data_IF_096112331328
#
_entry.id   IF_096112331328
#
_cell.length_a   1.000
_cell.length_b   1.000
_cell.length_c   1.000
_cell.angle_alpha   90.00
_cell.angle_beta   90.00
_cell.angle_gamma   90.00
#
_symmetry.space_group_name_H-M   'P 1'
#
loop_
_entity.id
_entity.type
_entity.pdbx_description
1 polymer ?
#
# COMPACT_ATOMS: atom_id res chain seq x y z
N UNK A 1 14.57 -9.22 -78.67
CA UNK A 1 13.64 -8.50 -77.66
C UNK A 1 14.45 -8.39 -76.37
N UNK A 2 14.56 -7.13 -75.53
CA UNK A 2 14.71 -6.12 -74.33
C UNK A 2 16.01 -6.59 -73.69
N UNK A 3 16.80 -5.82 -74.03
CA UNK A 3 17.70 -5.37 -73.03
C UNK A 3 18.43 -5.27 -71.67
N UNK A 4 19.68 -5.62 -71.40
CA UNK A 4 20.22 -6.23 -70.63
C UNK A 4 20.98 -4.86 -69.80
N UNK A 5 20.89 -3.73 -70.71
CA UNK A 5 22.28 -2.43 -69.84
C UNK A 5 21.65 -1.67 -69.30
N UNK A 6 20.52 -1.40 -68.38
CA UNK A 6 20.24 0.02 -67.78
C UNK A 6 20.40 0.03 -66.56
N UNK A 7 20.60 -0.95 -66.16
CA UNK A 7 20.53 -0.75 -64.21
C UNK A 7 22.40 -0.33 -63.50
N UNK A 8 23.31 0.45 -64.43
CA UNK A 8 24.37 1.29 -63.60
C UNK A 8 24.23 2.72 -64.08
N UNK A 9 23.53 3.18 -63.68
CA UNK A 9 23.05 4.83 -63.91
C UNK A 9 22.03 5.11 -62.59
N UNK A 10 22.40 4.83 -61.36
CA UNK A 10 22.19 6.08 -60.35
C UNK A 10 23.21 5.81 -58.86
N UNK A 11 24.43 5.20 -59.32
CA UNK A 11 25.62 5.76 -57.88
C UNK A 11 25.69 7.05 -57.88
N UNK A 12 25.31 7.87 -57.77
CA UNK A 12 24.97 9.28 -57.46
C UNK A 12 25.80 9.56 -55.64
N UNK A 13 27.00 9.36 -55.75
CA UNK A 13 27.40 9.24 -54.72
C UNK A 13 27.04 10.92 -54.09
N UNK A 14 25.62 10.57 -53.31
CA UNK A 14 25.37 12.09 -52.50
C UNK A 14 26.86 12.44 -51.77
N UNK A 15 27.37 13.17 -51.86
CA UNK A 15 28.84 13.60 -50.98
C UNK A 15 28.15 14.64 -49.75
N UNK A 16 27.08 13.91 -48.95
CA UNK A 16 26.52 14.96 -48.51
C UNK A 16 27.80 15.24 -47.62
N UNK A 17 27.39 16.97 -47.65
CA UNK A 17 28.03 17.70 -47.03
C UNK A 17 28.52 17.46 -45.34
N UNK A 18 29.61 17.56 -44.31
CA UNK A 18 29.73 17.64 -43.38
C UNK A 18 29.24 19.22 -42.68
N UNK A 19 28.37 18.51 -41.25
CA UNK A 19 27.89 19.08 -40.74
C UNK A 19 28.57 19.08 -39.54
N UNK A 20 29.19 20.50 -38.79
CA UNK A 20 29.68 20.66 -37.56
C UNK A 20 29.04 21.60 -37.17
N UNK A 21 29.27 21.93 -35.23
CA UNK A 21 29.23 22.86 -34.62
C UNK A 21 30.59 23.62 -34.19
N UNK A 22 29.72 25.16 -34.70
CA UNK A 22 30.71 26.18 -34.16
C UNK A 22 30.02 26.76 -32.56
N UNK A 23 31.55 26.64 -31.63
CA UNK A 23 31.25 27.45 -30.34
C UNK A 23 30.15 26.82 -29.50
N UNK A 24 30.08 25.41 -29.28
CA UNK A 24 28.81 24.51 -28.85
C UNK A 24 29.16 24.69 -27.66
N UNK A 25 28.50 25.30 -26.35
CA UNK A 25 28.83 25.31 -24.82
C UNK A 25 27.16 24.76 -23.97
N UNK A 26 27.80 24.44 -23.15
CA UNK A 26 26.94 24.36 -21.71
C UNK A 26 26.88 25.29 -20.53
N UNK A 27 25.72 26.03 -20.17
CA UNK A 27 26.24 26.06 -18.75
C UNK A 27 24.82 26.21 -17.82
N UNK A 28 25.31 25.83 -16.71
CA UNK A 28 24.05 25.43 -15.54
C UNK A 28 24.35 27.22 -14.59
N UNK A 29 23.46 27.50 -14.61
CA UNK A 29 22.81 28.92 -13.77
C UNK A 29 21.61 28.46 -12.58
N UNK A 30 22.61 28.93 -11.40
CA UNK A 30 21.29 28.86 -10.15
C UNK A 30 20.48 29.59 -10.21
N UNK A 31 18.77 29.95 -9.72
CA UNK A 31 17.80 30.59 -9.44
C UNK A 31 18.41 32.20 -9.28
N UNK A 32 19.72 31.91 -8.25
CA UNK A 32 19.94 33.66 -7.89
C UNK A 32 20.65 34.17 -9.00
N UNK A 33 20.82 33.61 -10.21
CA UNK A 33 21.37 34.64 -11.57
C UNK A 33 22.87 33.91 -11.72
N UNK A 34 23.62 33.42 -10.79
CA UNK A 34 24.52 33.13 -10.50
C UNK A 34 25.43 31.45 -11.54
N UNK A 35 26.58 31.76 -12.15
CA UNK A 35 26.69 30.64 -13.20
C UNK A 35 27.73 29.49 -12.65
N UNK A 36 26.90 28.58 -12.47
CA UNK A 36 27.58 27.73 -11.51
C UNK A 36 28.73 27.00 -12.06
N UNK A 37 28.32 26.28 -13.58
CA UNK A 37 29.53 26.04 -14.70
C UNK A 37 28.99 26.15 -15.78
N UNK A 38 30.15 26.25 -16.73
CA UNK A 38 30.09 26.29 -18.30
C UNK A 38 31.29 25.78 -18.95
N UNK A 39 31.02 25.24 -19.67
CA UNK A 39 32.15 24.27 -20.67
C UNK A 39 31.87 24.33 -21.91
N UNK A 40 33.10 24.56 -22.79
CA UNK A 40 33.07 24.19 -23.91
C UNK A 40 32.03 22.40 -24.37
N UNK A 41 31.56 22.50 -25.09
CA UNK A 41 31.24 20.99 -25.55
C UNK A 41 32.33 20.70 -26.73
N UNK A 42 32.95 19.38 -26.52
CA UNK A 42 33.75 19.26 -27.70
C UNK A 42 32.69 17.48 -28.22
N UNK A 43 33.45 17.81 -29.68
CA UNK A 43 32.09 17.13 -30.29
C UNK A 43 32.97 15.38 -31.11
N UNK A 44 34.09 15.20 -30.74
CA UNK A 44 34.60 14.05 -30.54
C UNK A 44 34.29 13.31 -29.50
N UNK A 45 34.49 13.63 -28.56
CA UNK A 45 34.83 13.34 -26.81
C UNK A 45 33.33 13.86 -26.03
N UNK A 46 32.84 12.74 -25.12
CA UNK A 46 31.92 13.16 -24.51
C UNK A 46 32.16 13.85 -23.13
N UNK A 47 32.06 14.74 -22.46
CA UNK A 47 32.39 15.64 -21.31
C UNK A 47 32.56 14.15 -20.17
N UNK A 48 33.70 14.69 -19.65
CA UNK A 48 34.47 13.58 -18.73
C UNK A 48 33.78 13.58 -17.25
N UNK A 49 33.40 14.12 -16.77
CA UNK A 49 32.22 14.87 -15.34
C UNK A 49 30.94 15.11 -15.56
N UNK A 50 29.90 14.57 -14.98
CA UNK A 50 28.57 14.57 -15.20
C UNK A 50 27.69 16.24 -14.80
N UNK A 51 27.29 16.65 -15.55
CA UNK A 51 26.26 17.97 -14.90
C UNK A 51 25.16 17.67 -14.30
N UNK A 52 25.55 18.26 -13.01
CA UNK A 52 24.56 17.92 -11.81
C UNK A 52 23.74 19.20 -11.45
N UNK A 53 22.33 19.24 -11.95
CA UNK A 53 21.53 20.64 -11.37
C UNK A 53 20.74 19.97 -9.96
N UNK A 54 20.30 21.78 -9.26
CA UNK A 54 19.42 21.04 -8.81
C UNK A 54 18.06 21.81 -9.34
N UNK A 55 17.10 21.52 -7.95
CA UNK A 55 15.66 21.85 -8.52
C UNK A 55 14.87 22.76 -9.08
N UNK A 56 16.01 24.01 -8.64
CA UNK A 56 15.78 25.38 -8.85
C UNK A 56 16.79 25.75 -10.28
N UNK A 57 17.63 24.69 -10.71
CA UNK A 57 18.88 25.07 -11.76
C UNK A 57 18.17 25.26 -12.84
N UNK A 58 19.04 26.14 -13.59
CA UNK A 58 18.76 25.94 -15.23
C UNK A 58 19.81 25.68 -15.98
N UNK A 59 19.36 24.67 -17.00
CA UNK A 59 20.68 24.43 -17.69
C UNK A 59 20.20 24.99 -18.94
N UNK A 60 21.83 25.72 -19.85
CA UNK A 60 21.53 26.21 -21.29
C UNK A 60 22.46 25.60 -21.54
N UNK A 61 22.05 25.22 -23.16
CA UNK A 61 22.81 24.65 -24.11
C UNK A 61 22.84 25.85 -25.28
N UNK A 62 23.96 25.89 -26.29
CA UNK A 62 23.68 27.06 -26.68
C UNK A 62 25.05 26.65 -28.06
N UNK A 63 24.74 26.14 -29.64
CA UNK A 63 25.88 26.32 -30.39
C UNK A 63 24.78 26.42 -31.89
N UNK A 64 26.14 26.88 -32.71
CA UNK A 64 25.79 27.12 -34.32
C UNK A 64 25.87 25.80 -34.95
N UNK A 65 25.14 25.73 -35.91
CA UNK A 65 25.40 25.16 -37.09
C UNK A 65 25.89 25.43 -38.33
N UNK A 66 27.05 24.97 -38.94
CA UNK A 66 27.61 25.35 -39.91
C UNK A 66 28.13 24.34 -40.70
N UNK A 67 28.21 24.58 -41.98
CA UNK A 67 28.66 23.46 -42.88
C UNK A 67 30.27 23.90 -42.61
N UNK A 68 30.79 22.33 -43.12
CA UNK A 68 32.10 22.63 -42.43
C UNK A 68 33.07 23.35 -43.67
N UNK A 69 32.75 23.34 -45.08
CA UNK A 69 33.62 23.24 -46.17
C UNK A 69 33.33 24.74 -46.70
N UNK A 70 32.00 25.36 -46.29
CA UNK A 70 32.03 27.31 -46.59
C UNK A 70 31.47 27.89 -44.94
N UNK A 71 31.88 26.98 -44.24
CA UNK A 71 31.73 28.02 -42.87
C UNK A 71 30.45 28.64 -42.88
N UNK A 72 29.26 29.15 -43.50
CA UNK A 72 28.03 29.51 -43.55
C UNK A 72 26.99 28.65 -42.49
N UNK A 73 26.31 29.50 -41.62
CA UNK A 73 25.81 29.10 -40.55
C UNK A 73 24.27 28.00 -41.59
N UNK A 74 24.20 27.19 -41.43
CA UNK A 74 22.74 26.31 -41.91
C UNK A 74 21.81 26.24 -40.51
N UNK A 75 20.18 26.27 -41.28
CA UNK A 75 19.17 25.79 -40.94
C UNK A 75 18.68 24.59 -40.83
N UNK A 76 19.19 23.53 -39.71
CA UNK A 76 18.90 22.19 -40.42
C UNK A 76 16.73 22.18 -39.90
N UNK A 77 16.57 21.04 -40.60
CA UNK A 77 15.50 21.00 -40.43
C UNK A 77 15.08 20.09 -39.30
N UNK A 78 15.87 19.16 -38.59
CA UNK A 78 15.41 18.58 -37.47
C UNK A 78 16.79 19.18 -36.82
N UNK A 79 16.29 19.07 -35.59
CA UNK A 79 17.46 19.61 -34.25
C UNK A 79 16.52 19.02 -33.08
N UNK A 80 17.12 17.95 -32.29
CA UNK A 80 15.92 17.27 -31.21
C UNK A 80 17.32 17.42 -29.81
N UNK A 81 17.35 17.42 -28.90
CA UNK A 81 18.07 17.16 -27.59
C UNK A 81 17.33 15.63 -27.10
N UNK A 82 18.15 14.56 -27.02
CA UNK A 82 17.48 13.32 -26.63
C UNK A 82 18.40 13.41 -25.36
N UNK A 83 16.71 12.99 -24.31
CA UNK A 83 17.71 12.58 -22.96
C UNK A 83 16.99 11.31 -22.99
N UNK A 84 18.41 10.28 -22.42
CA UNK A 84 17.82 9.01 -22.55
C UNK A 84 17.99 8.49 -21.26
N UNK A 85 17.24 8.03 -20.29
CA UNK A 85 17.74 6.96 -19.07
C UNK A 85 17.90 5.51 -19.59
N UNK A 86 18.99 4.84 -18.95
CA UNK A 86 19.53 3.39 -19.18
C UNK A 86 18.67 2.57 -18.29
N UNK A 87 18.75 2.70 -17.06
CA UNK A 87 17.78 1.82 -15.97
C UNK A 87 16.03 1.64 -16.53
N UNK A 88 15.28 2.49 -17.13
CA UNK A 88 14.23 2.43 -17.30
C UNK A 88 14.33 2.56 -18.54
N UNK A 89 14.73 2.91 -19.50
CA UNK A 89 14.90 2.80 -21.18
C UNK A 89 13.97 3.98 -21.91
N UNK A 90 13.60 4.52 -20.82
CA UNK A 90 12.43 6.11 -21.23
C UNK A 90 13.50 7.22 -21.92
N UNK A 91 13.03 7.48 -22.87
CA UNK A 91 13.47 8.85 -23.86
C UNK A 91 13.08 10.17 -23.65
N UNK A 92 13.40 11.74 -23.32
CA UNK A 92 12.20 12.32 -23.63
C UNK A 92 13.20 13.09 -24.51
N UNK A 93 12.50 13.39 -25.78
CA UNK A 93 12.95 14.42 -27.11
C UNK A 93 12.44 15.70 -26.76
N UNK A 94 13.47 16.85 -26.64
CA UNK A 94 13.03 18.26 -26.76
C UNK A 94 13.63 18.97 -28.10
N UNK A 95 12.55 19.21 -29.16
CA UNK A 95 12.89 20.13 -30.03
C UNK A 95 13.44 21.37 -29.64
N UNK A 96 14.75 21.81 -30.65
CA UNK A 96 15.56 23.43 -30.16
C UNK A 96 14.99 23.93 -31.90
N UNK A 97 15.11 25.17 -31.70
CA UNK A 97 14.94 26.13 -32.58
C UNK A 97 16.04 26.32 -32.93
N UNK A 98 16.36 26.09 -33.99
CA UNK A 98 17.55 27.30 -35.12
C UNK A 98 16.94 28.03 -36.00
N UNK A 99 18.09 29.45 -35.69
CA UNK A 99 17.49 30.12 -36.63
C UNK A 99 18.31 30.44 -38.10
N UNK A 100 17.67 31.04 -38.73
CA UNK A 100 18.24 31.13 -40.42
C UNK A 100 19.48 31.12 -40.43
N UNK A 101 20.58 31.84 -39.42
CA UNK A 101 22.14 31.92 -39.52
C UNK A 101 22.67 30.54 -38.65
N UNK A 102 22.23 29.37 -38.50
CA UNK A 102 22.47 28.49 -37.53
C UNK A 102 22.51 28.10 -36.23
N UNK A 103 22.47 29.66 -35.52
CA UNK A 103 22.34 30.02 -33.97
C UNK A 103 21.16 28.98 -33.53
N UNK A 104 21.34 28.43 -32.38
CA UNK A 104 20.62 27.85 -31.44
C UNK A 104 20.75 27.93 -30.08
N UNK A 105 19.79 28.26 -29.21
CA UNK A 105 19.63 28.10 -27.77
C UNK A 105 18.42 27.17 -27.38
N UNK A 106 18.86 26.35 -26.13
CA UNK A 106 18.19 25.69 -25.53
C UNK A 106 18.58 25.92 -24.13
N UNK A 107 16.80 25.57 -23.09
CA UNK A 107 17.45 26.15 -21.75
C UNK A 107 15.74 25.50 -21.01
N UNK A 108 16.38 24.74 -20.30
CA UNK A 108 16.01 23.97 -18.88
C UNK A 108 16.18 24.11 -17.92
N UNK A 109 14.82 24.63 -17.68
CA UNK A 109 14.57 25.01 -15.83
C UNK A 109 13.72 24.30 -15.05
N UNK A 110 14.81 23.68 -13.98
CA UNK A 110 14.08 22.36 -12.89
C UNK A 110 12.52 22.90 -12.17
N UNK A 111 12.55 24.84 -11.99
CA UNK A 111 11.36 24.84 -11.61
C UNK A 111 10.39 24.66 -12.44
N UNK A 112 10.35 24.46 -13.41
CA UNK A 112 9.36 24.08 -14.32
C UNK A 112 9.57 23.02 -15.14
N UNK A 113 9.73 21.59 -15.09
CA UNK A 113 10.14 20.82 -15.38
C UNK A 113 9.22 20.48 -16.14
N UNK A 114 10.13 20.38 -17.86
CA UNK A 114 8.95 20.01 -19.48
C UNK A 114 8.40 18.19 -19.26
N UNK A 115 7.01 18.11 -19.51
CA UNK A 115 6.41 17.01 -19.71
C UNK A 115 7.65 16.05 -20.52
N UNK A 116 8.28 16.17 -21.27
CA UNK A 116 9.01 15.68 -22.33
C UNK A 116 10.12 14.88 -21.48
N UNK A 117 10.34 15.21 -20.00
CA UNK A 117 11.77 14.57 -20.00
C UNK A 117 11.28 13.42 -18.88
N UNK A 118 12.25 12.53 -19.03
CA UNK A 118 11.74 11.06 -18.68
C UNK A 118 11.76 11.07 -16.94
N UNK A 119 11.09 10.19 -16.32
CA UNK A 119 11.08 10.50 -14.72
C UNK A 119 12.34 9.86 -14.48
N UNK A 120 13.31 10.41 -13.47
CA UNK A 120 14.62 10.43 -12.97
C UNK A 120 14.40 9.76 -11.81
N UNK A 121 15.21 8.40 -11.63
CA UNK A 121 15.47 7.93 -9.77
C UNK A 121 16.98 8.32 -9.51
N UNK A 122 17.56 7.49 -10.11
CA UNK A 122 19.30 7.72 -9.45
C UNK A 122 20.35 7.66 -10.36
N UNK A 123 19.94 6.81 -11.65
CA UNK A 123 20.87 6.77 -13.09
C UNK A 123 21.19 8.27 -13.30
N UNK A 124 22.51 8.55 -14.11
CA UNK A 124 22.58 9.84 -14.61
C UNK A 124 22.17 9.55 -16.23
N UNK A 125 20.95 11.04 -16.51
CA UNK A 125 20.44 10.71 -18.16
C UNK A 125 21.76 11.26 -19.03
N UNK A 126 21.41 10.43 -20.38
CA UNK A 126 22.33 10.79 -21.24
C UNK A 126 22.10 11.54 -22.41
N UNK A 127 21.96 12.67 -22.24
CA UNK A 127 22.14 13.74 -23.34
C UNK A 127 22.76 13.47 -24.73
N UNK A 128 22.22 13.95 -25.69
CA UNK A 128 22.79 13.57 -27.03
C UNK A 128 22.10 14.58 -27.74
N UNK A 129 22.75 14.90 -28.93
CA UNK A 129 22.33 16.04 -29.60
C UNK A 129 21.74 15.48 -31.05
N UNK A 130 21.05 15.61 -31.87
CA UNK A 130 20.68 14.82 -33.00
C UNK A 130 20.11 16.07 -34.41
N UNK A 131 21.20 15.77 -35.18
CA UNK A 131 20.97 17.15 -36.07
C UNK A 131 20.54 16.05 -37.32
N UNK A 132 19.44 16.63 -38.14
CA UNK A 132 19.42 15.71 -39.60
C UNK A 132 18.93 17.26 -40.46
N UNK A 133 19.44 17.00 -42.00
CA UNK A 133 18.58 17.64 -43.01
C UNK A 133 19.02 16.82 -43.73
N UNK A 134 18.43 17.23 -44.96
CA UNK A 134 18.17 16.27 -46.57
C UNK A 134 19.64 15.96 -47.04
N UNK A 135 20.52 17.33 -47.11
CA UNK A 135 21.74 17.91 -48.26
C UNK A 135 23.08 17.30 -47.47
N UNK A 136 22.72 16.89 -45.54
CA UNK A 136 24.21 16.98 -45.24
C UNK A 136 23.85 15.37 -44.25
N UNK A 137 25.29 15.08 -44.04
CA UNK A 137 25.24 13.65 -43.07
C UNK A 137 24.77 13.62 -41.83
N UNK A 138 23.36 13.37 -41.56
CA UNK A 138 23.03 12.97 -39.87
C UNK A 138 24.24 13.15 -39.25
N UNK A 139 24.30 13.78 -38.04
CA UNK A 139 24.56 14.47 -37.04
C UNK A 139 24.26 13.51 -35.53
N UNK A 140 24.93 12.79 -34.77
CA UNK A 140 24.95 12.38 -33.25
C UNK A 140 25.62 12.97 -32.57
N UNK A 141 25.74 13.26 -31.50
CA UNK A 141 26.97 13.74 -30.58
C UNK A 141 26.05 13.59 -29.51
N UNK A 142 27.08 12.34 -28.48
CA UNK A 142 26.55 12.81 -27.01
C UNK A 142 27.83 13.51 -26.55
N UNK A 143 26.56 14.29 -25.55
CA UNK A 143 27.51 15.99 -24.98
C UNK A 143 27.98 15.52 -23.58
N UNK A 144 27.02 15.00 -22.86
CA UNK A 144 27.27 14.92 -20.99
C UNK A 144 26.53 13.83 -20.27
N UNK A 145 26.46 13.11 -19.50
CA UNK A 145 25.52 12.78 -18.24
C UNK A 145 24.82 13.67 -17.55
N UNK A 146 23.74 14.19 -17.15
CA UNK A 146 22.97 14.99 -16.16
C UNK A 146 21.89 14.30 -15.22
N UNK A 147 23.00 14.72 -14.29
CA UNK A 147 21.98 14.03 -13.18
C UNK A 147 20.78 15.24 -12.56
N UNK A 148 19.71 14.46 -12.63
CA UNK A 148 18.59 15.64 -12.11
C UNK A 148 17.89 15.27 -11.10
N UNK A 149 17.03 16.07 -10.69
CA UNK A 149 16.95 15.73 -9.08
C UNK A 149 15.52 15.09 -9.48
N UNK A 150 15.35 13.81 -8.34
CA UNK A 150 14.30 12.77 -8.36
C UNK A 150 12.51 13.59 -8.64
N UNK A 151 12.14 13.22 -9.45
CA UNK A 151 11.09 13.35 -10.03
C UNK A 151 9.87 12.60 -9.40
N UNK A 152 8.75 12.75 -9.31
CA UNK A 152 7.76 12.02 -8.93
C UNK A 152 7.83 10.89 -9.26
N UNK A 153 7.01 9.99 -9.36
CA UNK A 153 6.92 8.58 -10.37
C UNK A 153 6.04 8.84 -11.30
N UNK A 154 6.50 8.10 -12.07
CA UNK A 154 5.40 8.11 -13.54
C UNK A 154 4.26 7.35 -13.23
N UNK A 155 2.62 8.30 -13.44
CA UNK A 155 1.91 7.56 -12.83
C UNK A 155 2.18 6.64 -13.97
N UNK A 156 1.64 5.33 -13.32
CA UNK A 156 1.76 4.58 -14.33
C UNK A 156 0.38 4.30 -15.29
N UNK A 157 0.34 3.89 -16.60
CA UNK A 157 -0.31 4.21 -17.86
C UNK A 157 -1.45 3.41 -17.40
N UNK A 158 -2.60 3.59 -17.08
CA UNK A 158 -3.89 2.75 -16.49
C UNK A 158 -3.84 1.64 -16.28
N UNK A 159 -3.61 0.94 -18.21
CA UNK A 159 -3.53 -0.51 -18.58
C UNK A 159 -2.60 -1.53 -18.42
N UNK A 160 -1.42 -0.58 -17.65
CA UNK A 160 0.31 -1.17 -17.30
C UNK A 160 -0.26 -2.62 -15.99
N UNK A 161 -1.19 -2.02 -15.57
CA UNK A 161 -2.28 -3.52 -14.02
C UNK A 161 -2.53 -4.33 -15.14
N UNK A 162 -3.50 -4.46 -16.16
CA UNK A 162 -3.73 -5.35 -16.74
C UNK A 162 -2.63 -6.88 -17.83
N UNK A 163 -1.70 -5.96 -17.58
CA UNK A 163 -0.85 -6.85 -18.13
C UNK A 163 0.24 -7.48 -17.22
N UNK A 164 0.42 -7.35 -16.25
CA UNK A 164 1.14 -7.99 -15.15
C UNK A 164 -0.35 -8.52 -14.24
N UNK A 165 0.66 -9.95 -13.51
CA UNK A 165 -0.20 -11.16 -12.29
C UNK A 165 -0.43 -9.45 -11.11
N UNK A 166 -1.48 -9.21 -10.59
CA UNK A 166 -1.91 -8.52 -9.62
C UNK A 166 -1.33 -9.23 -8.30
N UNK A 167 -0.87 -8.15 -7.02
CA UNK A 167 -0.22 -8.40 -5.67
C UNK A 167 -1.30 -9.43 -5.24
N UNK A 168 -1.21 -10.38 -4.64
CA UNK A 168 -1.47 -11.19 -3.65
C UNK A 168 -3.05 -10.41 -2.27
N UNK A 169 -3.96 -10.56 -2.22
CA UNK A 169 -4.79 -10.21 -1.25
C UNK A 169 -4.39 -10.97 -0.12
N UNK A 170 -3.90 -10.83 1.48
CA UNK A 170 -4.22 -11.46 2.42
C UNK A 170 -5.41 -10.95 3.05
N UNK A 171 -6.49 -11.89 3.88
CA UNK A 171 -7.51 -11.08 4.77
C UNK A 171 -6.25 -11.56 6.06
N UNK A 172 -6.66 -10.44 6.40
CA UNK A 172 -6.43 -9.86 8.09
C UNK A 172 -7.41 -10.21 9.03
N UNK A 173 -7.38 -11.30 9.70
CA UNK A 173 -8.49 -11.34 10.75
C UNK A 173 -8.04 -10.76 12.09
N UNK A 174 -9.05 -10.69 12.52
CA UNK A 174 -9.15 -9.94 14.10
C UNK A 174 -7.84 -10.97 15.09
N UNK A 175 -7.37 -10.27 15.70
CA UNK A 175 -6.48 -11.42 16.74
C UNK A 175 -7.49 -11.52 18.12
N UNK A 176 -7.26 -12.45 18.05
CA UNK A 176 -7.82 -13.06 19.74
C UNK A 176 -8.03 -12.01 20.91
N UNK A 177 -9.15 -11.88 21.39
CA UNK A 177 -8.67 -11.39 22.69
C UNK A 177 -8.07 -11.81 24.18
N UNK A 178 -7.57 -10.95 24.36
CA UNK A 178 -6.57 -11.99 25.81
C UNK A 178 -7.66 -11.94 26.74
N UNK A 179 -7.32 -13.42 27.20
CA UNK A 179 -8.16 -13.58 28.34
C UNK A 179 -7.05 -13.38 29.62
N UNK A 180 -7.34 -13.25 30.80
CA UNK A 180 -6.62 -13.03 32.01
C UNK A 180 -5.91 -14.18 32.60
N UNK A 181 -4.63 -14.51 32.75
CA UNK A 181 -4.22 -15.24 33.67
C UNK A 181 -5.53 -16.35 34.31
N UNK A 182 -4.92 -17.91 34.31
CA UNK A 182 -5.72 -18.92 35.19
C UNK A 182 -5.52 -18.62 36.79
N UNK A 183 -4.39 -18.24 37.20
CA UNK A 183 -4.65 -18.18 38.73
C UNK A 183 -4.70 -17.37 39.26
N UNK A 184 -5.17 -15.83 38.37
CA UNK A 184 -6.22 -15.17 39.02
C UNK A 184 -7.61 -15.27 38.93
N UNK A 185 -7.77 -15.78 37.74
CA UNK A 185 -9.44 -16.06 37.96
C UNK A 185 -9.78 -17.43 38.37
N UNK A 186 -8.86 -17.70 39.14
CA UNK A 186 -9.03 -19.46 39.90
C UNK A 186 -8.96 -18.33 41.36
N UNK A 187 -8.62 -17.50 41.85
CA UNK A 187 -8.35 -17.02 42.75
C UNK A 187 -10.05 -16.15 43.58
N UNK A 188 -10.48 -15.51 42.43
CA UNK A 188 -11.36 -15.01 42.65
C UNK A 188 -12.58 -15.70 42.56
N UNK A 189 -12.57 -16.67 41.90
CA UNK A 189 -13.50 -17.61 41.90
C UNK A 189 -13.81 -18.56 43.42
N UNK A 190 -12.77 -19.10 43.98
CA UNK A 190 -12.44 -19.06 45.29
C UNK A 190 -13.34 -18.37 46.59
N UNK A 191 -13.11 -16.88 46.33
CA UNK A 191 -13.38 -15.82 47.06
C UNK A 191 -15.11 -15.38 46.93
N UNK A 192 -15.50 -15.66 45.24
CA UNK A 192 -17.09 -15.85 45.15
C UNK A 192 -17.64 -17.30 46.20
N UNK A 193 -16.64 -18.23 46.04
CA UNK A 193 -17.34 -19.58 47.01
C UNK A 193 -16.84 -19.40 48.59
N UNK A 194 -16.49 -18.29 48.83
CA UNK A 194 -15.84 -18.28 50.37
C UNK A 194 -17.06 -18.09 51.25
N UNK A 195 -18.22 -16.90 50.55
CA UNK A 195 -19.13 -17.38 51.54
C UNK A 195 -20.57 -18.50 51.95
N UNK A 196 -19.98 -18.99 50.94
CA UNK A 196 -21.13 -20.81 50.92
C UNK A 196 -19.97 -21.20 52.17
N UNK A 197 -18.78 -21.45 51.80
CA UNK A 197 -17.79 -22.45 52.89
C UNK A 197 -18.41 -21.67 54.39
N UNK A 198 -18.32 -20.45 54.84
CA UNK A 198 -18.39 -19.47 55.91
C UNK A 198 -19.69 -19.98 56.55
N UNK A 199 -21.23 -20.04 55.23
CA UNK A 199 -22.18 -20.30 55.82
C UNK A 199 -22.44 -21.66 56.25
N UNK A 200 -22.16 -22.67 55.32
CA UNK A 200 -21.80 -24.34 56.20
C UNK A 200 -21.37 -24.31 57.30
N UNK A 201 -19.84 -23.90 57.52
CA UNK A 201 -19.53 -24.08 58.36
C UNK A 201 -20.51 -23.39 59.74
N UNK A 202 -20.71 -21.94 59.77
CA UNK A 202 -21.84 -21.82 60.65
C UNK A 202 -23.00 -22.60 60.79
N UNK A 203 -23.42 -23.46 59.64
CA UNK A 203 -24.42 -24.12 60.34
C UNK A 203 -24.20 -24.96 61.02
N UNK A 204 -23.18 -25.80 60.30
CA UNK A 204 -22.51 -26.97 61.36
C UNK A 204 -22.35 -26.55 63.36
N UNK A 205 -21.87 -25.49 63.04
CA UNK A 205 -22.21 -25.33 64.61
C UNK A 205 -23.24 -24.99 65.14
N UNK A 206 -24.46 -24.13 64.65
CA UNK A 206 -25.36 -24.30 65.26
C UNK A 206 -26.86 -25.54 65.11
N UNK A 207 -26.23 -26.15 64.55
CA UNK A 207 -26.78 -27.39 64.01
C UNK A 207 -28.59 -27.32 64.02
N UNK A 208 -28.98 -27.09 63.15
CA UNK A 208 -30.70 -26.72 62.89
C UNK A 208 -31.05 -27.92 62.86
N UNK A 209 -31.74 -28.66 63.57
CA UNK A 209 -32.54 -29.59 63.24
C UNK A 209 -33.82 -30.08 62.47
N UNK A 210 -33.91 -30.46 61.02
CA UNK A 210 -34.79 -30.80 60.15
C UNK A 210 -35.54 -32.00 60.86
N UNK A 211 -36.70 -32.38 61.63
CA UNK A 211 -36.60 -33.54 62.45
C UNK A 211 -38.30 -34.38 61.40
N UNK A 212 -38.55 -33.15 60.42
CA UNK A 212 -39.51 -34.35 59.46
C UNK A 212 -39.26 -33.95 58.02
N UNK A 213 -38.18 -33.97 58.04
CA UNK A 213 -37.47 -34.13 56.71
C UNK A 213 -38.10 -35.09 56.09
N UNK A 214 -38.02 -36.08 56.18
CA UNK A 214 -38.63 -37.32 55.69
C UNK A 214 -40.09 -37.68 56.38
N UNK A 215 -40.77 -37.21 56.26
CA UNK A 215 -41.93 -36.89 56.75
C UNK A 215 -42.60 -37.52 55.00
N UNK A 216 -43.53 -38.72 55.48
CA UNK A 216 -44.58 -38.82 54.09
C UNK A 216 -45.05 -37.92 52.80
N UNK A 217 -45.64 -36.64 53.80
CA UNK A 217 -46.13 -35.25 53.35
C UNK A 217 -44.88 -33.99 53.12
N UNK A 218 -43.82 -34.31 53.23
CA UNK A 218 -43.13 -32.74 53.20
C UNK A 218 -41.99 -33.52 52.00
N UNK A 219 -41.46 -35.10 52.60
CA UNK A 219 -40.35 -35.36 51.00
C UNK A 219 -40.68 -35.11 50.14
N UNK A 220 -41.83 -35.75 49.58
CA UNK A 220 -42.43 -35.48 47.78
C UNK A 220 -41.93 -33.56 47.04
N UNK A 221 -42.30 -32.84 48.54
CA UNK A 221 -42.19 -31.48 48.02
C UNK A 221 -40.71 -30.86 48.12
N UNK A 222 -39.74 -31.43 49.15
CA UNK A 222 -38.28 -31.04 49.28
C UNK A 222 -37.74 -31.86 48.13
N UNK A 223 -38.55 -33.19 47.53
CA UNK A 223 -37.88 -33.84 46.75
C UNK A 223 -37.83 -33.00 44.67
N UNK A 224 -39.13 -33.01 45.10
CA UNK A 224 -39.66 -31.77 43.78
C UNK A 224 -39.08 -30.70 43.68
N UNK A 225 -38.33 -30.02 44.72
CA UNK A 225 -37.49 -28.54 44.61
C UNK A 225 -36.17 -28.52 44.48
N UNK A 226 -35.67 -30.04 44.87
CA UNK A 226 -33.98 -30.99 44.57
C UNK A 226 -34.55 -30.84 42.94
N UNK A 227 -35.44 -31.56 42.22
CA UNK A 227 -35.60 -31.99 40.85
C UNK A 227 -35.58 -30.39 39.81
N UNK A 228 -36.54 -29.59 40.65
CA UNK A 228 -36.41 -28.17 39.86
C UNK A 228 -34.78 -27.66 40.01
N UNK A 229 -34.18 -27.69 40.85
CA UNK A 229 -32.37 -27.23 40.86
C UNK A 229 -31.45 -28.27 40.35
N UNK A 230 -32.03 -29.27 40.04
CA UNK A 230 -30.67 -30.00 39.32
C UNK A 230 -31.65 -30.11 37.67
N UNK A 231 -32.94 -29.98 37.51
CA UNK A 231 -33.08 -29.23 35.96
C UNK A 231 -32.37 -27.89 35.67
N UNK A 232 -32.54 -27.15 36.51
CA UNK A 232 -32.04 -25.38 35.93
C UNK A 232 -30.62 -25.76 36.37
N UNK A 233 -30.03 -26.35 36.59
CA UNK A 233 -28.66 -27.28 36.39
C UNK A 233 -28.04 -27.43 35.05
N UNK A 234 -28.87 -28.95 34.70
CA UNK A 234 -28.59 -28.81 33.43
C UNK A 234 -28.85 -28.43 32.24
N UNK A 235 -30.09 -27.58 32.41
CA UNK A 235 -30.02 -26.47 31.28
C UNK A 235 -28.77 -25.54 31.43
N UNK A 236 -28.33 -25.44 31.97
CA UNK A 236 -27.08 -24.41 32.32
C UNK A 236 -25.88 -25.39 31.20
N UNK A 237 -25.84 -26.60 31.23
CA UNK A 237 -24.76 -27.57 30.90
C UNK A 237 -25.00 -27.82 29.48
N UNK A 238 -26.07 -28.44 28.79
CA UNK A 238 -26.97 -28.82 27.96
C UNK A 238 -28.59 -28.44 27.37
N UNK A 239 -29.07 -28.16 28.24
CA UNK A 239 -30.94 -28.16 27.99
C UNK A 239 -31.30 -27.19 26.49
N UNK A 240 -32.04 -27.63 26.00
CA UNK A 240 -32.32 -26.46 25.46
C UNK A 240 -34.14 -25.57 25.97
N UNK A 241 -33.83 -24.34 25.93
CA UNK A 241 -35.11 -23.91 26.37
C UNK A 241 -36.46 -24.64 26.54
N UNK A 242 -36.85 -24.96 25.05
CA UNK A 242 -37.72 -26.03 25.07
C UNK A 242 -38.32 -27.01 26.09
N UNK A 243 -36.54 -27.81 26.31
CA UNK A 243 -36.86 -28.88 26.96
C UNK A 243 -37.10 -28.42 28.75
N UNK A 244 -36.74 -27.59 28.69
CA UNK A 244 -36.40 -26.73 30.25
C UNK A 244 -38.09 -26.52 30.47
N UNK A 245 -38.92 -25.50 29.32
CA UNK A 245 -40.27 -25.95 29.42
C UNK A 245 -41.18 -26.67 29.97
N UNK A 246 -40.58 -27.68 29.00
CA UNK A 246 -41.80 -28.67 28.85
C UNK A 246 -41.63 -29.52 30.27
N UNK A 247 -40.28 -29.57 30.41
CA UNK A 247 -40.13 -30.76 32.18
C UNK A 247 -40.07 -30.03 32.94
N UNK A 248 -39.96 -28.70 32.86
CA UNK A 248 -40.61 -27.61 34.59
C UNK A 248 -41.79 -27.22 34.07
N UNK A 249 -42.64 -27.43 33.02
CA UNK A 249 -43.95 -27.37 33.29
C UNK A 249 -44.51 -28.92 34.05
N UNK A 250 -44.29 -30.02 33.61
CA UNK A 250 -44.30 -30.87 34.06
C UNK A 250 -44.30 -30.67 35.27
N UNK A 251 -43.54 -30.97 35.46
CA UNK A 251 -42.54 -30.56 37.50
C UNK A 251 -43.24 -29.25 38.30
N UNK A 252 -43.54 -28.71 37.66
CA UNK A 252 -44.17 -27.53 38.09
C UNK A 252 -45.65 -27.81 38.56
N UNK A 253 -46.18 -29.20 37.96
CA UNK A 253 -47.73 -29.15 38.51
C UNK A 253 -47.35 -30.28 39.55
N UNK A 254 -46.62 -30.68 39.45
CA UNK A 254 -46.33 -32.20 40.17
C UNK A 254 -46.22 -31.30 41.77
N UNK A 255 -44.99 -30.28 41.28
CA UNK A 255 -44.67 -29.11 42.44
C UNK A 255 -45.55 -28.34 43.62
N UNK A 256 -46.87 -28.25 42.51
CA UNK A 256 -48.00 -27.62 43.36
C UNK A 256 -49.08 -28.31 44.10
N UNK A 257 -49.08 -29.79 43.74
CA UNK A 257 -49.80 -30.44 44.49
C UNK A 257 -48.73 -30.98 45.27
N UNK A 258 -47.65 -31.26 45.54
CA UNK A 258 -46.80 -31.62 46.79
C UNK A 258 -46.90 -30.69 47.84
N UNK A 259 -46.36 -29.28 47.13
CA UNK A 259 -46.06 -28.33 47.89
C UNK A 259 -47.55 -27.93 48.78
N UNK A 260 -48.63 -28.30 48.08
CA UNK A 260 -50.20 -27.47 49.09
C UNK A 260 -50.04 -28.81 50.25
N UNK A 261 -49.89 -29.99 49.82
CA UNK A 261 -50.17 -30.77 50.47
C UNK A 261 -48.91 -30.65 52.22
N UNK A 262 -47.93 -30.56 51.64
CA UNK A 262 -46.66 -29.80 52.71
C UNK A 262 -47.33 -28.87 53.28
N UNK A 263 -47.24 -27.93 52.76
CA UNK A 263 -47.82 -26.33 53.77
C UNK A 263 -48.88 -26.76 54.23
N UNK A 264 -49.78 -27.01 53.45
CA UNK A 264 -51.51 -27.30 54.96
C UNK A 264 -50.70 -28.47 56.07
N UNK A 265 -50.06 -29.44 55.67
CA UNK A 265 -49.71 -30.31 57.29
C UNK A 265 -48.78 -29.23 58.38
N UNK A 266 -47.92 -28.67 57.99
CA UNK A 266 -47.19 -27.64 58.56
C UNK A 266 -48.25 -26.84 59.02
N UNK A 267 -49.31 -26.36 58.37
CA UNK A 267 -50.13 -25.35 58.83
C UNK A 267 -51.52 -26.01 59.61
N UNK A 268 -51.87 -27.18 59.84
CA UNK A 268 -52.80 -28.03 61.09
C UNK A 268 -51.70 -28.41 61.63
N UNK A 269 -50.64 -28.45 62.01
CA UNK A 269 -49.58 -28.94 63.04
C UNK A 269 -49.43 -27.31 63.81
N UNK A 270 -49.11 -26.17 63.43
CA UNK A 270 -48.95 -24.89 64.09
C UNK A 270 -50.06 -24.49 64.60
N UNK A 271 -51.66 -25.07 64.22
CA UNK A 271 -52.91 -24.60 65.20
C UNK A 271 -53.08 -25.47 66.01
N UNK A 272 -52.68 -26.88 65.51
CA UNK A 272 -52.78 -28.19 67.08
C UNK A 272 -51.65 -28.14 67.84
N UNK A 273 -50.64 -26.95 67.75
CA UNK A 273 -50.00 -26.64 69.40
C UNK A 273 -49.92 -25.29 69.95
N UNK A 274 -51.17 -24.69 69.27
CA UNK A 274 -51.34 -23.46 69.58
C UNK A 274 -53.02 -23.42 70.39
N UNK A 275 -53.61 -24.97 70.40
CA UNK A 275 -54.81 -24.61 71.35
C UNK A 275 -53.94 -25.96 72.00
#
# INVERSE_FOLDING_TARGET
>A
MFSFASLLLLAAAANASVLTLQSPRFSVTSSSGSQLRSEPISLAHKAPEPVTLSPTDTLKITFQAVDVDSGKGVQPQQTFLRFYDEESGEEGIQPVRVTSGGKAKFELNMAKVPPSLPATSKAPLKVSLIIGTPKYSPLKISLFDLFVPASHPITPHPDKASFHPLPFIEHTFQPEPIQPPKPISALFAGLVLAPWVVLLGLWAQISPRVPRLFSPKILPFTATLGAFEVLLFWYWVDLRLGDVLLYGGILGVVMLFTGKYALASISERRLASQK
#
